data_IF_573597946785
#
_entry.id   IF_573597946785
#
_cell.length_a   1.000
_cell.length_b   1.000
_cell.length_c   1.000
_cell.angle_alpha   90.00
_cell.angle_beta   90.00
_cell.angle_gamma   90.00
#
_symmetry.space_group_name_H-M   'P 1'
#
loop_
_entity.id
_entity.type
_entity.pdbx_description
1 polymer ?
#
# COMPACT_ATOMS: atom_id res chain seq x y z
N UNK A 1 -0.50 -18.92 -4.45
CA UNK A 1 -0.09 -20.74 -5.15
C UNK A 1 -0.47 -21.48 -4.52
N UNK A 2 -0.71 -22.84 -5.11
CA UNK A 2 -0.69 -23.85 -4.43
C UNK A 2 0.47 -24.18 -3.71
N UNK A 3 0.24 -25.01 -2.29
CA UNK A 3 1.20 -25.04 -1.43
C UNK A 3 2.41 -25.85 -1.81
N UNK A 4 3.75 -25.61 -1.82
CA UNK A 4 5.22 -25.65 -1.55
C UNK A 4 5.79 -26.42 -0.75
N UNK A 5 6.67 -27.15 -0.70
CA UNK A 5 7.66 -26.99 0.40
C UNK A 5 8.11 -26.08 0.83
N UNK A 6 8.31 -25.94 1.82
CA UNK A 6 8.25 -24.74 3.22
C UNK A 6 9.97 -24.11 2.54
N UNK A 7 10.78 -23.15 2.13
CA UNK A 7 11.71 -22.59 1.79
C UNK A 7 12.16 -21.23 2.11
N UNK A 8 10.88 -20.75 2.01
CA UNK A 8 10.73 -18.84 1.85
C UNK A 8 10.27 -18.57 3.16
N UNK A 9 11.60 -18.51 4.57
CA UNK A 9 11.60 -18.38 5.74
C UNK A 9 10.83 -16.36 5.84
N UNK A 10 11.13 -15.53 4.64
CA UNK A 10 11.05 -14.28 5.20
C UNK A 10 10.51 -13.40 3.73
N UNK A 11 9.59 -12.49 4.14
CA UNK A 11 9.15 -11.75 3.01
C UNK A 11 10.73 -11.42 2.18
N UNK A 12 10.57 -11.57 0.62
CA UNK A 12 11.10 -11.05 -0.34
C UNK A 12 10.35 -9.74 -0.73
N UNK A 13 11.17 -8.74 -0.86
CA UNK A 13 10.48 -7.50 -1.45
C UNK A 13 11.76 -6.86 -2.31
N UNK A 14 11.06 -6.60 -3.97
CA UNK A 14 12.08 -5.99 -4.87
C UNK A 14 11.27 -4.62 -5.27
N UNK A 15 12.37 -3.58 -4.78
CA UNK A 15 12.02 -2.52 -5.26
C UNK A 15 11.77 -1.80 -7.13
N UNK A 16 12.97 -2.55 -7.46
CA UNK A 16 13.04 -2.56 -8.80
C UNK A 16 11.84 -3.21 -9.86
N UNK A 17 11.36 -4.32 -9.42
CA UNK A 17 10.09 -5.40 -9.95
C UNK A 17 8.64 -4.86 -9.32
N UNK A 18 9.06 -3.76 -8.36
CA UNK A 18 7.73 -3.93 -7.81
C UNK A 18 7.21 -5.09 -7.07
N UNK A 19 7.72 -5.61 -6.65
CA UNK A 19 6.68 -7.50 -6.08
C UNK A 19 7.49 -7.36 -4.79
N UNK A 20 6.45 -8.13 -3.68
CA UNK A 20 6.84 -8.59 -2.93
C UNK A 20 6.22 -9.93 -2.76
N UNK A 21 6.65 -11.18 -2.27
CA UNK A 21 6.24 -12.43 -1.99
C UNK A 21 6.79 -13.47 -0.43
N UNK A 22 6.14 -13.57 0.31
CA UNK A 22 6.31 -14.26 1.13
C UNK A 22 5.44 -15.79 1.25
N UNK A 23 6.01 -16.49 1.96
CA UNK A 23 5.65 -17.99 1.71
C UNK A 23 4.52 -18.44 3.25
N UNK A 24 3.08 -18.46 3.09
CA UNK A 24 2.47 -19.24 4.43
C UNK A 24 3.48 -20.31 5.37
N UNK A 25 2.86 -20.60 6.42
CA UNK A 25 2.85 -21.83 7.11
C UNK A 25 2.69 -23.05 6.45
N UNK A 26 1.75 -22.96 5.71
CA UNK A 26 1.23 -23.82 4.73
C UNK A 26 1.37 -24.30 3.57
N UNK A 27 2.90 -23.64 2.82
CA UNK A 27 3.16 -23.62 1.99
C UNK A 27 2.92 -22.92 0.66
N UNK A 28 1.92 -22.33 0.66
CA UNK A 28 1.36 -21.41 -0.49
C UNK A 28 2.25 -20.05 -0.57
N UNK A 29 2.63 -19.83 -1.81
CA UNK A 29 3.21 -18.10 -2.01
C UNK A 29 2.32 -17.04 -2.25
N UNK A 30 2.30 -16.25 -1.15
CA UNK A 30 1.45 -15.13 -2.08
C UNK A 30 2.27 -14.04 -1.75
N UNK A 31 2.18 -13.59 -3.14
CA UNK A 31 2.72 -12.41 -3.83
C UNK A 31 2.03 -11.25 -4.16
N UNK A 32 2.52 -10.09 -4.26
CA UNK A 32 1.89 -9.00 -5.09
C UNK A 32 2.97 -7.37 -5.48
N UNK A 33 2.14 -7.36 -6.07
CA UNK A 33 3.15 -6.42 -7.25
C UNK A 33 2.40 -4.69 -6.66
N UNK A 34 2.89 -3.49 -8.00
CA UNK A 34 2.18 -2.79 -7.94
C UNK A 34 0.55 -1.89 -8.12
N UNK A 35 0.31 -1.25 -8.11
CA UNK A 35 -1.34 -1.11 -8.85
C UNK A 35 -1.75 -0.67 -10.12
N UNK A 36 -2.84 -1.17 -10.34
CA UNK A 36 -3.02 -0.82 -11.84
C UNK A 36 -2.81 0.75 -12.32
N UNK A 37 -2.44 0.91 -13.69
CA UNK A 37 -2.23 1.97 -14.28
C UNK A 37 -3.63 3.35 -14.33
N UNK A 38 -4.95 2.78 -14.14
CA UNK A 38 -5.92 3.54 -14.37
C UNK A 38 -6.93 3.19 -13.45
N UNK A 39 -7.43 4.35 -12.80
CA UNK A 39 -8.46 4.21 -11.64
C UNK A 39 -9.81 3.14 -12.04
N UNK A 40 -9.55 2.35 -11.25
CA UNK A 40 -10.67 1.29 -11.44
C UNK A 40 -11.53 1.46 -9.85
N UNK A 41 -13.12 1.18 -10.13
CA UNK A 41 -14.03 1.38 -8.95
C UNK A 41 -14.19 -0.69 -8.48
N UNK A 42 -13.53 -0.91 -9.99
CA UNK A 42 -13.82 -2.53 -9.52
C UNK A 42 -12.45 -3.18 -8.32
N UNK A 43 -13.22 -3.97 -7.71
CA UNK A 43 -12.28 -4.68 -6.67
C UNK A 43 -11.85 -5.71 -7.57
N UNK A 44 -11.97 -6.10 -8.53
CA UNK A 44 -11.69 -7.37 -9.37
C UNK A 44 -10.40 -7.30 -9.77
N UNK A 45 -9.70 -8.60 -9.56
CA UNK A 45 -8.08 -8.03 -10.05
C UNK A 45 -8.11 -8.42 -11.71
N UNK A 46 -7.14 -7.69 -12.47
CA UNK A 46 -7.09 -7.61 -13.84
C UNK A 46 -5.95 -9.29 -14.17
N UNK A 47 -6.00 -8.96 -15.24
CA UNK A 47 -5.24 -10.52 -15.99
C UNK A 47 -3.70 -9.62 -16.54
N UNK A 48 -3.87 -8.36 -16.54
CA UNK A 48 -2.70 -7.94 -16.62
C UNK A 48 -1.95 -8.00 -15.67
N UNK A 49 -2.42 -7.59 -14.30
CA UNK A 49 -1.88 -7.91 -13.20
C UNK A 49 -0.96 -8.97 -13.12
N UNK A 50 -1.78 -9.94 -12.89
CA UNK A 50 -1.34 -11.37 -13.02
C UNK A 50 -0.03 -11.68 -13.92
N UNK A 51 -0.64 -11.24 -15.48
CA UNK A 51 0.86 -11.64 -15.93
C UNK A 51 1.91 -10.97 -15.72
N UNK A 52 2.00 -9.99 -15.52
CA UNK A 52 2.93 -8.65 -14.61
C UNK A 52 3.57 -9.49 -13.67
N UNK A 53 3.02 -9.66 -12.88
CA UNK A 53 3.55 -10.38 -11.29
C UNK A 53 3.79 -11.37 -11.61
N UNK A 54 2.98 -12.77 -12.71
CA UNK A 54 3.86 -13.76 -12.79
C UNK A 54 5.31 -14.10 -13.62
N UNK A 55 5.21 -13.04 -14.51
CA UNK A 55 6.70 -12.38 -15.41
C UNK A 55 7.94 -12.26 -14.37
N UNK A 56 7.78 -11.03 -13.24
CA UNK A 56 8.52 -10.71 -12.55
C UNK A 56 8.71 -11.76 -10.88
N UNK A 57 7.79 -12.88 -11.09
CA UNK A 57 8.19 -13.80 -9.94
C UNK A 57 9.50 -14.52 -10.81
N UNK A 58 9.22 -14.96 -11.77
CA UNK A 58 10.14 -15.99 -12.67
C UNK A 58 11.10 -15.24 -12.89
N UNK A 59 11.29 -13.89 -12.78
CA UNK A 59 12.61 -13.07 -13.09
C UNK A 59 13.96 -13.36 -11.85
N UNK A 60 12.60 -13.21 -10.63
CA UNK A 60 13.47 -13.39 -8.77
C UNK A 60 13.57 -15.01 -9.01
N UNK A 61 12.45 -16.21 -9.19
CA UNK A 61 12.40 -17.33 -8.51
C UNK A 61 11.87 -18.08 -9.92
N UNK A 62 12.91 -18.70 -11.08
CA UNK A 62 12.92 -19.37 -12.36
C UNK A 62 12.01 -20.62 -11.84
N UNK A 63 12.22 -21.24 -10.96
CA UNK A 63 11.70 -22.60 -10.55
C UNK A 63 10.37 -22.78 -10.06
N UNK A 64 9.63 -21.37 -10.18
CA UNK A 64 8.50 -21.17 -10.10
C UNK A 64 7.39 -21.64 -11.69
N UNK A 65 8.07 -21.64 -12.23
CA UNK A 65 7.31 -21.26 -13.76
C UNK A 65 6.23 -22.85 -14.07
N UNK A 66 6.16 -24.33 -13.46
CA UNK A 66 5.67 -25.12 -13.26
C UNK A 66 4.30 -24.70 -12.25
N UNK A 67 4.48 -24.29 -11.36
CA UNK A 67 3.47 -23.67 -9.92
C UNK A 67 2.03 -23.33 -10.26
N UNK A 68 0.91 -23.92 -10.14
CA UNK A 68 -0.28 -23.16 -10.52
C UNK A 68 -1.03 -22.13 -9.48
N UNK A 69 -1.22 -20.98 -9.95
CA UNK A 69 -1.99 -19.86 -9.12
C UNK A 69 -2.97 -20.25 -8.79
N UNK A 70 -3.70 -20.47 -7.55
CA UNK A 70 -5.16 -20.33 -6.92
C UNK A 70 -6.20 -19.79 -7.01
N UNK A 71 -5.34 -18.95 -6.73
CA UNK A 71 -6.28 -17.37 -6.47
C UNK A 71 -5.50 -15.61 -6.99
N UNK A 72 -6.09 -14.76 -6.84
CA UNK A 72 -5.80 -13.80 -7.00
C UNK A 72 -7.18 -12.86 -6.00
N UNK A 73 -6.50 -11.77 -5.97
CA UNK A 73 -7.92 -10.66 -5.12
C UNK A 73 -6.89 -9.14 -5.54
N UNK A 74 -8.05 -8.40 -5.00
CA UNK A 74 -7.76 -6.99 -5.02
C UNK A 74 -8.36 -6.37 -4.10
N UNK A 75 -8.00 -4.90 -4.33
CA UNK A 75 -8.38 -4.32 -3.46
C UNK A 75 -8.43 -2.73 -4.26
N UNK A 76 -9.36 -1.37 -3.28
CA UNK A 76 -9.14 -0.40 -4.19
C UNK A 76 -7.98 0.22 -2.82
N UNK A 77 -6.95 1.19 -3.20
CA UNK A 77 -5.92 2.04 -2.79
C UNK A 77 -6.76 3.49 -3.06
N UNK A 78 -6.59 4.03 -1.76
CA UNK A 78 -6.98 5.40 -1.84
C UNK A 78 -5.48 6.14 -1.91
N UNK A 79 -5.41 6.72 -3.39
CA UNK A 79 -4.21 7.29 -3.62
C UNK A 79 -4.39 8.74 -3.47
N UNK A 80 -3.77 9.41 -2.59
CA UNK A 80 -3.54 11.33 -3.30
C UNK A 80 -2.51 11.73 -4.50
N UNK A 81 -2.43 12.88 -4.53
CA UNK A 81 -1.85 13.14 -5.02
C UNK A 81 -0.06 13.47 -4.91
N UNK A 82 0.18 13.22 -3.53
CA UNK A 82 1.84 13.40 -3.12
C UNK A 82 1.78 11.96 -2.28
N UNK A 83 1.08 11.30 -2.83
CA UNK A 83 1.23 9.50 -1.96
C UNK A 83 1.28 9.52 -0.55
N UNK A 84 0.94 10.63 0.03
CA UNK A 84 0.76 10.51 1.38
C UNK A 84 -0.59 11.24 2.42
N UNK A 85 -0.32 10.24 3.35
CA UNK A 85 -1.85 10.25 3.94
C UNK A 85 -2.24 11.22 4.33
N UNK A 86 -3.58 12.13 4.86
CA UNK A 86 -4.31 13.50 4.93
C UNK A 86 -4.80 13.31 6.11
N UNK A 87 -4.43 13.64 7.26
CA UNK A 87 -4.35 13.46 8.50
C UNK A 87 -4.76 14.95 9.70
N UNK A 88 -5.49 15.31 10.23
CA UNK A 88 -5.74 15.90 11.05
C UNK A 88 -7.41 16.80 11.07
N UNK A 89 -7.44 18.36 11.41
CA UNK A 89 -8.32 19.01 11.40
C UNK A 89 -9.25 19.25 10.15
N UNK A 90 -10.17 19.43 9.96
CA UNK A 90 -10.61 20.74 8.26
C UNK A 90 -11.02 21.59 8.38
N UNK A 91 -11.25 22.27 7.51
CA UNK A 91 -12.02 23.67 8.11
C UNK A 91 -13.62 23.51 8.74
N UNK A 92 -14.21 22.29 8.42
CA UNK A 92 -14.96 22.24 9.33
C UNK A 92 -15.36 22.15 11.04
N UNK A 93 -15.73 22.97 11.75
CA UNK A 93 -15.15 22.19 12.75
C UNK A 93 -16.24 20.88 13.68
N UNK A 94 -15.63 20.00 14.44
CA UNK A 94 -15.88 18.94 14.70
C UNK A 94 -15.27 17.51 13.88
N UNK A 95 -15.16 18.15 12.20
CA UNK A 95 -14.61 17.58 11.37
C UNK A 95 -13.25 16.86 11.36
N UNK A 96 -13.06 16.05 11.77
CA UNK A 96 -11.37 15.49 10.99
C UNK A 96 -11.00 14.26 10.12
N UNK A 97 -10.23 14.54 9.67
CA UNK A 97 -9.82 13.52 8.79
C UNK A 97 -8.48 12.59 8.71
N UNK A 98 -8.71 11.34 8.23
CA UNK A 98 -7.23 10.28 8.15
C UNK A 98 -7.76 9.34 7.46
N UNK A 99 -7.01 9.85 6.51
CA UNK A 99 -7.58 8.96 4.62
C UNK A 99 -6.02 9.24 3.93
N UNK A 100 -5.84 8.42 2.93
CA UNK A 100 -5.33 8.31 1.95
C UNK A 100 -3.84 7.99 2.16
N UNK A 101 -4.01 6.88 3.10
CA UNK A 101 -3.09 5.75 3.13
C UNK A 101 -2.23 4.67 2.09
N UNK A 102 -3.22 4.97 1.16
CA UNK A 102 -2.74 4.07 -0.29
C UNK A 102 -2.19 2.56 0.61
N UNK A 103 -0.99 2.03 0.27
CA UNK A 103 -0.12 0.71 0.26
C UNK A 103 0.31 0.48 2.12
N UNK A 104 0.24 2.00 2.95
CA UNK A 104 1.20 1.77 3.96
C UNK A 104 0.36 2.01 5.28
N UNK A 105 -1.77 2.02 4.81
CA UNK A 105 -2.38 1.93 6.14
C UNK A 105 -2.13 0.80 7.41
N UNK A 106 -2.32 -0.20 6.81
CA UNK A 106 -2.36 -1.29 8.11
C UNK A 106 -0.67 -0.86 8.80
N UNK A 107 0.23 -0.49 8.38
CA UNK A 107 1.68 -0.70 9.47
C UNK A 107 1.62 0.59 10.20
N UNK A 108 1.12 1.74 9.34
CA UNK A 108 0.82 3.41 10.10
C UNK A 108 -0.68 3.27 11.21
N UNK A 109 -1.40 2.28 11.23
CA UNK A 109 -2.43 2.35 12.23
C UNK A 109 -1.86 2.36 13.50
N UNK A 110 -1.07 1.73 14.40
CA UNK A 110 -0.76 2.50 15.91
C UNK A 110 -0.36 3.89 16.07
N UNK A 111 0.29 4.31 14.96
CA UNK A 111 0.94 6.06 14.96
C UNK A 111 -0.40 6.86 14.72
N UNK A 112 -1.27 6.16 13.46
CA UNK A 112 -2.03 7.04 13.12
C UNK A 112 -3.56 7.50 14.39
N UNK A 113 -4.00 6.24 14.83
CA UNK A 113 -4.59 6.04 15.82
C UNK A 113 -3.97 6.91 17.00
N UNK A 114 -3.06 7.02 17.48
CA UNK A 114 -2.52 7.55 18.55
C UNK A 114 -2.66 9.34 18.23
N UNK A 115 -1.79 9.73 17.10
CA UNK A 115 -1.93 10.90 16.76
C UNK A 115 -3.31 11.56 16.68
N UNK A 116 -4.78 10.83 15.79
CA UNK A 116 -5.44 11.29 15.67
C UNK A 116 -6.23 11.55 16.97
N UNK A 117 -6.19 10.65 18.15
CA UNK A 117 -6.62 10.42 19.43
C UNK A 117 -6.46 11.83 19.99
N UNK A 118 -5.41 12.19 19.61
CA UNK A 118 -4.45 13.22 20.61
C UNK A 118 -5.44 14.42 19.57
N UNK A 119 -5.47 15.01 18.37
CA UNK A 119 -6.08 15.92 17.71
C UNK A 119 -7.35 16.01 17.67
N UNK A 120 -7.75 14.68 17.97
CA UNK A 120 -9.57 15.20 18.45
C UNK A 120 -9.85 15.55 19.91
N UNK A 121 -9.04 14.69 20.58
CA UNK A 121 -9.32 15.57 21.87
C UNK A 121 -8.94 16.79 22.82
N UNK A 122 -7.31 17.57 21.79
CA UNK A 122 -7.36 18.64 21.88
C UNK A 122 -7.56 19.77 20.88
N UNK A 123 -8.40 19.22 19.95
CA UNK A 123 -9.13 20.28 18.80
C UNK A 123 -7.58 20.71 18.00
N UNK A 124 -6.73 20.27 17.83
CA UNK A 124 -5.90 20.78 17.25
C UNK A 124 -5.08 19.46 16.52
N UNK A 125 -4.13 19.90 15.55
CA UNK A 125 -3.22 18.57 15.00
C UNK A 125 -2.18 18.48 15.89
N UNK A 126 -1.51 17.24 15.63
CA UNK A 126 -0.34 16.77 16.56
C UNK A 126 0.50 17.16 15.96
N UNK A 127 1.86 17.40 16.62
CA UNK A 127 3.16 18.09 15.56
C UNK A 127 3.64 16.69 14.58
N UNK A 128 3.55 15.67 14.44
CA UNK A 128 3.78 14.77 13.66
C UNK A 128 2.63 14.60 12.61
N UNK A 129 2.06 14.93 12.64
CA UNK A 129 0.77 15.04 11.53
C UNK A 129 0.74 16.18 10.90
N UNK A 130 1.50 17.18 11.43
CA UNK A 130 1.17 18.87 10.60
C UNK A 130 1.83 18.67 8.81
N UNK A 131 2.64 18.01 8.90
CA UNK A 131 3.09 18.06 7.07
C UNK A 131 1.97 17.06 6.69
N UNK A 132 1.03 16.92 6.88
CA UNK A 132 -0.51 16.03 6.19
C UNK A 132 -1.51 16.22 6.58
N UNK A 133 -1.78 17.45 6.79
CA UNK A 133 -2.52 18.36 7.01
C UNK A 133 -3.30 18.48 5.08
N UNK A 134 -4.72 19.01 5.19
CA UNK A 134 -5.40 19.01 3.96
C UNK A 134 -5.07 20.22 3.23
N UNK A 135 -4.95 21.37 3.89
CA UNK A 135 -4.32 22.42 3.65
C UNK A 135 -3.11 22.32 2.48
N UNK A 136 -2.14 21.46 2.57
CA UNK A 136 -0.79 21.31 2.18
C UNK A 136 -1.52 21.24 0.60
N UNK A 137 -2.54 20.87 -0.18
CA UNK A 137 -2.81 21.06 -1.17
C UNK A 137 -2.77 21.95 -1.88
N UNK A 138 -4.10 22.92 -1.36
CA UNK A 138 -4.05 24.26 -1.26
C UNK A 138 -2.47 25.41 -1.04
N UNK A 139 -1.85 24.48 -0.66
CA UNK A 139 -0.55 25.85 -0.57
C UNK A 139 0.77 25.45 -1.16
N UNK A 140 0.09 24.21 -2.32
CA UNK A 140 1.23 23.44 -2.93
C UNK A 140 2.63 22.54 -2.01
N UNK A 141 2.28 22.39 -0.67
CA UNK A 141 3.63 21.85 0.36
C UNK A 141 3.33 20.12 0.07
N UNK A 142 3.79 20.01 -0.87
CA UNK A 142 3.48 18.41 -0.76
C UNK A 142 4.43 17.27 -0.53
N UNK A 143 4.04 16.65 0.01
CA UNK A 143 5.03 15.89 1.07
C UNK A 143 5.16 14.58 -0.29
N UNK A 144 6.05 14.51 -0.42
CA UNK A 144 6.76 13.88 -1.40
C UNK A 144 7.02 12.03 -0.70
N UNK A 145 6.54 11.23 -1.19
CA UNK A 145 7.18 10.01 -0.56
C UNK A 145 7.87 9.27 -1.15
N UNK A 146 9.02 9.10 -0.93
CA UNK A 146 9.98 8.37 -1.42
C UNK A 146 9.80 6.62 -1.54
N UNK A 147 9.28 6.13 -0.89
CA UNK A 147 9.53 4.57 -0.52
C UNK A 147 8.45 4.18 -1.51
N UNK A 148 8.72 2.25 -1.96
CA UNK A 148 7.89 2.05 -3.28
C UNK A 148 7.25 2.20 -3.69
N UNK A 149 6.24 2.93 -2.91
CA UNK A 149 4.49 3.43 -4.10
C UNK A 149 4.59 4.60 -4.87
N UNK A 150 5.79 4.97 -4.55
CA UNK A 150 6.04 6.06 -5.21
C UNK A 150 7.06 6.13 -6.56
N UNK A 151 7.61 4.82 -6.60
CA UNK A 151 8.50 4.68 -7.83
C UNK A 151 7.94 3.86 -9.08
N UNK A 152 6.89 3.86 -9.25
CA UNK A 152 5.83 3.19 -10.05
C UNK A 152 5.20 4.14 -11.37
N UNK A 153 5.67 5.26 -11.04
CA UNK A 153 4.79 6.68 -11.76
C UNK A 153 5.79 6.96 -12.57
#
# INVERSE_FOLDING_TARGET
TEPLKPWLDHIVVSASLHVYVSQSSRGELVAGSSLDPYELISTRSTLDFVEGLAGHMLDLFPSLGDINILRQWAGLSDMTPDFSPIMGTTPISGFYIDAGWGTWGFKATPISGKTMAYTIAHDRDHQLIRPFQLSRFGQFRLVGEKGAASVGH
#
